data_IF_527844435846
#
_entry.id   IF_527844435846
#
_cell.length_a   1.000
_cell.length_b   1.000
_cell.length_c   1.000
_cell.angle_alpha   90.00
_cell.angle_beta   90.00
_cell.angle_gamma   90.00
#
_symmetry.space_group_name_H-M   'P 1'
#
loop_
_entity.id
_entity.type
_entity.pdbx_description
1 polymer ?
#
# COMPACT_ATOMS: atom_id res chain seq x y z
N UNK A 1 31.12 -3.51 21.04
CA UNK A 1 29.85 -3.05 19.85
C UNK A 1 29.03 -3.59 20.21
N UNK A 2 27.91 -2.66 20.36
CA UNK A 2 26.72 -2.15 20.57
C UNK A 2 25.96 -1.24 20.29
N UNK A 3 25.84 -1.63 18.80
CA UNK A 3 24.62 -0.47 18.45
C UNK A 3 23.82 -0.66 19.17
N UNK A 4 23.35 0.32 19.84
CA UNK A 4 21.80 0.50 20.64
C UNK A 4 20.75 -0.02 19.78
N UNK A 5 20.21 -1.72 20.56
CA UNK A 5 19.07 -2.29 19.92
C UNK A 5 17.96 -1.69 19.66
N UNK A 6 17.52 -1.17 18.52
CA UNK A 6 16.07 -0.19 18.33
C UNK A 6 14.86 -1.29 18.78
N UNK A 7 14.24 -0.74 19.77
CA UNK A 7 12.76 -1.60 19.89
C UNK A 7 11.68 -1.19 19.65
N UNK A 8 10.71 -1.03 19.90
CA UNK A 8 9.36 -0.74 20.02
C UNK A 8 9.46 0.71 20.06
N UNK A 9 9.63 1.08 21.93
CA UNK A 9 9.55 2.41 21.68
C UNK A 9 10.75 3.38 21.21
N UNK A 10 11.60 2.60 20.41
CA UNK A 10 12.05 3.82 19.31
C UNK A 10 11.41 3.69 18.16
N UNK A 11 10.37 2.96 17.74
CA UNK A 11 9.69 3.09 16.71
C UNK A 11 8.26 3.68 16.60
N UNK A 12 8.03 4.00 17.96
CA UNK A 12 7.42 5.14 18.55
C UNK A 12 7.68 6.79 18.54
N UNK A 13 8.59 7.08 18.63
CA UNK A 13 9.10 7.84 19.16
C UNK A 13 9.92 8.52 17.75
N UNK A 14 10.91 7.60 16.93
CA UNK A 14 11.40 8.12 16.13
C UNK A 14 10.62 7.84 14.89
N UNK A 15 9.06 7.50 14.73
CA UNK A 15 8.55 7.42 13.38
C UNK A 15 6.93 7.94 14.03
N UNK A 16 5.97 7.20 14.80
CA UNK A 16 4.92 7.62 14.89
C UNK A 16 4.60 8.88 15.32
N UNK A 17 5.44 9.22 16.61
CA UNK A 17 5.85 10.95 17.42
C UNK A 17 6.13 11.84 16.50
N UNK A 18 7.20 11.13 15.46
CA UNK A 18 7.41 12.10 14.29
C UNK A 18 6.68 12.65 13.24
N UNK A 19 5.47 11.67 12.91
CA UNK A 19 4.60 12.01 11.94
C UNK A 19 4.79 11.50 10.75
N UNK A 20 5.58 10.41 10.64
CA UNK A 20 6.34 9.51 9.57
C UNK A 20 5.75 8.36 9.36
N UNK A 21 4.43 7.64 10.16
CA UNK A 21 4.13 6.52 10.23
C UNK A 21 3.12 6.84 9.27
N UNK A 22 3.15 5.80 7.96
CA UNK A 22 2.55 5.27 6.58
C UNK A 22 1.23 4.50 6.76
N UNK A 23 1.39 4.04 8.13
CA UNK A 23 0.01 3.08 8.70
C UNK A 23 -0.22 1.49 7.49
N UNK A 24 1.04 1.41 6.89
CA UNK A 24 1.14 0.30 6.33
C UNK A 24 0.80 -1.16 7.01
N UNK A 25 0.98 -1.04 8.04
CA UNK A 25 1.06 -2.70 8.80
C UNK A 25 2.08 -3.40 9.32
N UNK A 26 3.33 -3.31 8.49
CA UNK A 26 4.81 -4.03 8.41
C UNK A 26 4.77 -4.35 9.99
N UNK A 27 4.94 -3.47 10.66
CA UNK A 27 5.17 -3.75 12.30
C UNK A 27 4.26 -5.04 13.17
N UNK A 28 3.20 -4.77 12.53
CA UNK A 28 2.19 -5.66 12.99
C UNK A 28 2.58 -7.21 12.39
N UNK A 29 3.02 -7.24 10.78
CA UNK A 29 2.83 -8.45 10.42
C UNK A 29 4.36 -8.73 10.61
N UNK A 30 5.12 -8.29 11.32
CA UNK A 30 6.69 -9.05 11.24
C UNK A 30 6.50 -9.61 13.10
N UNK A 31 5.35 -9.07 14.12
CA UNK A 31 5.61 -8.96 14.89
C UNK A 31 5.54 -10.92 15.51
N UNK A 32 6.70 -11.08 16.24
CA UNK A 32 6.66 -12.60 16.85
C UNK A 32 6.03 -13.12 17.51
N UNK A 33 5.40 -12.35 18.47
CA UNK A 33 4.58 -12.25 19.52
C UNK A 33 3.13 -11.77 19.66
N UNK A 34 2.85 -11.09 18.30
CA UNK A 34 1.74 -10.52 17.82
C UNK A 34 0.94 -9.45 19.23
N UNK A 35 1.55 -8.73 19.51
CA UNK A 35 1.32 -7.84 20.73
C UNK A 35 1.61 -6.44 19.59
N UNK A 36 0.96 -6.07 18.72
CA UNK A 36 0.94 -5.01 17.72
C UNK A 36 -0.21 -4.95 17.07
N UNK A 37 -1.04 -4.05 17.26
CA UNK A 37 -1.93 -3.62 16.60
C UNK A 37 -1.96 -2.20 16.10
N UNK A 38 -3.05 -1.84 15.13
CA UNK A 38 -3.42 -0.44 14.79
C UNK A 38 -4.15 0.21 15.19
N UNK A 39 -3.97 1.02 15.96
CA UNK A 39 -5.43 1.85 16.48
C UNK A 39 -5.32 3.35 15.79
N UNK A 40 -6.62 3.64 14.96
CA UNK A 40 -6.44 4.66 14.49
C UNK A 40 -5.57 4.71 13.30
N UNK A 41 -4.95 3.44 12.89
CA UNK A 41 -3.68 3.55 12.05
C UNK A 41 -2.47 3.53 12.81
N UNK A 42 -2.38 3.86 13.03
CA UNK A 42 -0.95 3.71 14.24
C UNK A 42 -0.67 2.64 15.21
N UNK A 43 0.70 2.26 15.77
CA UNK A 43 1.04 0.91 15.57
C UNK A 43 1.13 1.23 16.91
N UNK A 44 0.05 0.23 18.08
CA UNK A 44 -0.36 0.15 19.50
C UNK A 44 0.45 -0.98 20.47
N UNK A 45 0.99 -1.16 21.45
CA UNK A 45 0.91 -2.50 21.81
C UNK A 45 -0.34 -3.09 22.67
N UNK A 46 -0.18 -3.91 22.07
CA UNK A 46 -1.95 -4.63 23.54
C UNK A 46 -1.29 -6.10 24.09
N UNK A 47 -0.21 -5.91 24.24
CA UNK A 47 0.42 -7.13 25.24
C UNK A 47 1.83 -7.13 25.60
N UNK A 48 2.55 -7.99 25.92
CA UNK A 48 3.97 -7.97 26.38
C UNK A 48 4.75 -7.80 25.35
N UNK A 49 5.47 -6.99 25.06
CA UNK A 49 6.50 -6.85 23.89
C UNK A 49 7.92 -7.42 24.70
N UNK A 50 8.82 -8.17 23.74
CA UNK A 50 9.75 -9.10 24.03
C UNK A 50 11.09 -7.84 23.63
N UNK A 51 10.79 -7.17 23.19
CA UNK A 51 11.78 -6.18 22.91
C UNK A 51 12.89 -6.50 21.74
N UNK A 52 12.15 -7.26 20.72
CA UNK A 52 12.67 -8.16 19.91
C UNK A 52 13.59 -6.76 18.46
N UNK A 53 12.90 -5.96 18.29
CA UNK A 53 13.34 -4.77 17.38
C UNK A 53 12.72 -5.08 16.08
N UNK A 54 12.12 -6.43 16.01
CA UNK A 54 11.81 -6.31 14.35
C UNK A 54 10.94 -5.34 13.48
N UNK A 55 9.62 -4.50 14.78
CA UNK A 55 8.98 -3.75 14.07
C UNK A 55 9.56 -2.37 13.23
N UNK A 56 10.72 -2.01 14.18
CA UNK A 56 11.43 -0.99 13.56
C UNK A 56 12.41 -1.42 12.72
N UNK A 57 13.59 -2.48 12.73
CA UNK A 57 13.95 -3.00 11.24
C UNK A 57 13.24 -2.92 10.01
N UNK A 58 11.92 -3.53 10.20
CA UNK A 58 11.04 -3.74 9.14
C UNK A 58 10.76 -2.65 8.82
N UNK A 59 10.28 -1.38 9.47
CA UNK A 59 9.53 0.42 8.51
C UNK A 59 10.31 0.45 7.48
N UNK A 60 9.09 0.74 7.29
CA UNK A 60 9.92 1.49 5.67
C UNK A 60 10.19 3.40 5.87
N UNK A 61 9.69 3.72 7.38
CA UNK A 61 10.17 4.81 7.54
C UNK A 61 11.62 4.88 8.07
N UNK A 62 12.15 4.05 8.76
CA UNK A 62 13.28 4.10 9.24
C UNK A 62 13.84 3.78 8.02
N UNK A 63 15.73 4.19 8.84
CA UNK A 63 16.84 4.06 7.25
C UNK A 63 16.64 2.49 6.73
N UNK A 64 16.33 3.53 5.40
CA UNK A 64 16.35 2.53 4.05
C UNK A 64 17.27 3.14 2.89
N UNK A 65 18.02 2.38 2.80
CA UNK A 65 18.78 2.16 1.50
C UNK A 65 18.46 1.55 0.40
N UNK A 66 18.11 2.36 -0.59
CA UNK A 66 17.51 1.96 -2.41
C UNK A 66 18.43 1.10 -3.07
N UNK A 67 19.51 1.89 -3.15
CA UNK A 67 20.58 0.88 -3.84
C UNK A 67 21.01 -0.08 -2.84
N UNK A 68 21.02 -0.45 -1.90
CA UNK A 68 21.38 -2.15 -1.48
C UNK A 68 19.80 -3.05 -1.81
N UNK A 69 18.73 -2.24 -1.83
CA UNK A 69 17.56 -2.68 -2.78
C UNK A 69 17.57 -3.13 -3.60
N UNK A 70 18.19 -2.14 -4.70
CA UNK A 70 18.62 -2.69 -5.81
C UNK A 70 19.42 -3.63 -6.65
N UNK A 71 20.39 -3.37 -5.87
CA UNK A 71 21.75 -4.50 -5.67
C UNK A 71 21.00 -6.18 -5.14
N UNK A 72 20.27 -6.01 -4.38
CA UNK A 72 19.47 -7.48 -4.07
C UNK A 72 18.28 -7.56 -5.08
N UNK A 73 17.80 -6.74 -5.95
CA UNK A 73 16.65 -7.59 -6.39
C UNK A 73 17.16 -7.50 -7.76
N UNK A 74 17.94 -6.59 -8.27
CA UNK A 74 18.44 -6.41 -9.64
C UNK A 74 19.94 -7.00 -9.72
N UNK A 75 20.69 -7.12 -9.04
CA UNK A 75 22.47 -7.57 -8.91
C UNK A 75 23.33 -6.53 -9.52
N UNK A 76 22.55 -5.16 -9.33
CA UNK A 76 23.50 -3.51 -9.87
C UNK A 76 22.60 -2.45 -9.68
N UNK A 77 23.79 -1.24 -9.52
CA UNK A 77 23.33 -0.07 -9.25
C UNK A 77 22.36 0.52 -10.11
N UNK A 78 21.74 1.40 -10.00
CA UNK A 78 21.12 2.22 -10.99
C UNK A 78 22.00 3.35 -11.83
N UNK A 79 21.49 3.42 -13.56
CA UNK A 79 22.41 4.13 -13.92
C UNK A 79 21.69 5.16 -14.05
N UNK A 80 22.40 6.44 -14.30
CA UNK A 80 21.64 8.21 -14.17
C UNK A 80 20.51 8.33 -14.88
N UNK A 81 20.41 7.22 -15.88
CA UNK A 81 18.87 7.43 -16.41
C UNK A 81 17.65 6.81 -15.50
N UNK A 82 17.74 6.36 -14.71
CA UNK A 82 17.37 5.45 -13.33
C UNK A 82 16.70 6.06 -12.42
N UNK A 83 17.87 7.09 -12.50
CA UNK A 83 18.07 8.30 -10.98
C UNK A 83 15.99 8.19 -10.39
N UNK A 84 15.53 8.72 -11.47
CA UNK A 84 13.90 9.51 -11.86
C UNK A 84 13.05 8.12 -11.65
N UNK A 85 13.45 7.18 -11.92
CA UNK A 85 12.55 5.95 -12.66
C UNK A 85 12.73 4.42 -11.74
N UNK A 86 13.62 4.68 -11.39
CA UNK A 86 14.14 3.11 -10.78
C UNK A 86 14.71 2.08 -12.03
N UNK A 87 15.39 1.07 -11.60
CA UNK A 87 15.63 0.33 -12.40
C UNK A 87 14.16 -0.57 -13.66
N UNK A 88 14.28 -0.23 -14.55
CA UNK A 88 13.58 -1.27 -15.58
C UNK A 88 14.10 -1.79 -16.44
N UNK A 89 13.01 -2.52 -17.25
CA UNK A 89 13.77 -3.64 -18.49
C UNK A 89 12.77 -2.84 -19.68
N UNK A 90 11.58 -2.18 -19.60
CA UNK A 90 10.73 -1.79 -20.68
C UNK A 90 9.35 -1.29 -20.25
N UNK A 91 9.27 -0.12 -21.10
CA UNK A 91 8.30 0.99 -20.45
C UNK A 91 7.04 0.45 -21.50
N UNK A 92 5.53 0.36 -21.35
CA UNK A 92 4.68 0.13 -22.28
C UNK A 92 3.81 1.04 -21.46
N UNK A 93 2.15 1.04 -22.59
CA UNK A 93 1.28 1.87 -22.02
C UNK A 93 0.04 0.74 -22.92
N UNK A 94 -0.72 0.33 -21.90
CA UNK A 94 -1.58 -0.97 -21.58
C UNK A 94 -2.81 -0.66 -21.38
N UNK A 95 -3.96 -1.36 -21.65
CA UNK A 95 -5.29 -1.11 -21.59
C UNK A 95 -5.52 -2.73 -21.65
N UNK A 96 -6.22 -3.47 -20.84
CA UNK A 96 -7.44 -4.06 -20.87
C UNK A 96 -8.40 -4.71 -21.85
N UNK A 97 -8.12 -6.02 -22.51
CA UNK A 97 -9.34 -6.54 -23.12
C UNK A 97 -10.42 -6.90 -22.51
N UNK A 98 -10.38 -6.95 -21.00
CA UNK A 98 -12.06 -7.95 -20.69
C UNK A 98 -12.75 -6.36 -20.18
N UNK A 99 -14.03 -6.68 -20.66
CA UNK A 99 -15.20 -5.54 -20.55
C UNK A 99 -15.43 -5.46 -19.19
N UNK A 100 -15.49 -6.90 -18.32
CA UNK A 100 -15.87 -6.80 -16.68
C UNK A 100 -14.57 -5.59 -16.27
N UNK A 101 -13.33 -6.15 -16.15
CA UNK A 101 -12.49 -4.89 -15.65
C UNK A 101 -12.49 -3.89 -16.05
N UNK A 102 -12.90 -3.77 -17.63
CA UNK A 102 -13.00 -1.86 -18.04
C UNK A 102 -13.98 -1.39 -17.25
N UNK A 103 -14.94 -1.87 -16.63
CA UNK A 103 -16.01 -0.92 -16.28
C UNK A 103 -16.06 -0.83 -14.76
N UNK A 104 -14.80 -1.41 -14.09
CA UNK A 104 -14.39 -1.00 -12.70
C UNK A 104 -12.95 -0.76 -12.38
N UNK A 105 -12.12 -0.84 -13.63
CA UNK A 105 -10.46 -0.25 -13.54
C UNK A 105 -10.96 1.69 -13.26
N UNK A 106 -10.17 1.63 -12.36
CA UNK A 106 -9.50 3.33 -12.57
C UNK A 106 -9.10 3.75 -13.92
N UNK A 107 -7.85 3.46 -14.45
CA UNK A 107 -7.29 3.76 -15.81
C UNK A 107 -7.31 2.43 -16.79
N UNK A 108 -6.36 1.88 -16.71
CA UNK A 108 -5.86 1.09 -18.28
C UNK A 108 -6.45 -0.38 -17.94
N UNK A 109 -6.81 -0.74 -16.17
CA UNK A 109 -7.22 -2.09 -15.76
C UNK A 109 -5.94 -3.13 -15.87
N UNK A 110 -5.14 -2.37 -15.92
CA UNK A 110 -3.77 -3.34 -16.26
C UNK A 110 -3.34 -4.26 -14.74
N UNK A 111 -3.17 -3.86 -13.99
CA UNK A 111 -3.20 -4.51 -12.26
C UNK A 111 -3.94 -5.20 -12.49
N UNK A 112 -5.79 -5.57 -12.42
CA UNK A 112 -6.31 -5.97 -12.27
C UNK A 112 -6.34 -7.06 -13.15
N UNK A 113 -6.08 -7.16 -14.56
CA UNK A 113 -5.88 -7.64 -15.47
C UNK A 113 -4.22 -9.00 -15.03
N UNK A 114 -3.65 -8.34 -14.82
CA UNK A 114 -2.28 -9.32 -14.36
C UNK A 114 -2.66 -10.21 -13.32
N UNK A 115 -3.39 -9.50 -12.14
CA UNK A 115 -3.90 -10.15 -10.60
C UNK A 115 -4.90 -11.58 -10.77
N UNK A 116 -5.79 -11.33 -12.16
CA UNK A 116 -6.72 -12.26 -12.54
C UNK A 116 -5.99 -13.40 -13.21
N UNK A 117 -5.21 -13.08 -13.80
CA UNK A 117 -4.06 -14.01 -14.19
C UNK A 117 -3.57 -14.88 -13.48
N UNK A 118 -2.73 -13.91 -12.54
CA UNK A 118 -1.90 -14.73 -11.60
C UNK A 118 -2.80 -15.63 -10.76
N UNK A 119 -3.97 -15.36 -10.54
CA UNK A 119 -4.62 -16.73 -10.12
C UNK A 119 -5.17 -17.91 -10.87
N UNK A 120 -5.54 -17.66 -12.19
CA UNK A 120 -5.53 -18.35 -13.13
C UNK A 120 -4.35 -19.26 -13.23
N UNK A 121 -3.35 -18.97 -13.20
CA UNK A 121 -2.16 -19.99 -13.38
C UNK A 121 -1.44 -20.64 -12.16
N UNK A 122 -2.52 -20.77 -11.32
CA UNK A 122 -2.27 -21.48 -9.85
C UNK A 122 -1.88 -20.55 -8.65
N UNK A 123 -2.41 -19.70 -8.86
CA UNK A 123 -1.64 -18.18 -7.37
C UNK A 123 -2.93 -18.77 -6.52
N UNK A 124 -2.52 -19.15 -5.15
CA UNK A 124 -3.45 -18.90 -4.06
C UNK A 124 -4.29 -18.22 -3.78
N UNK A 125 -3.98 -16.72 -3.67
CA UNK A 125 -4.56 -15.63 -3.56
C UNK A 125 -3.81 -14.72 -3.70
N UNK A 126 -4.58 -13.23 -3.81
CA UNK A 126 -4.24 -11.70 -3.90
C UNK A 126 -4.32 -10.99 -3.31
N UNK A 127 -3.35 -9.98 -2.38
CA UNK A 127 -3.41 -9.35 -1.54
C UNK A 127 -4.06 -7.71 -2.34
N UNK A 128 -4.72 -7.12 -1.72
CA UNK A 128 -5.31 -5.66 -2.60
C UNK A 128 -5.74 -5.01 -1.95
N UNK A 129 -6.29 -3.71 -1.88
CA UNK A 129 -7.21 -3.11 -1.43
C UNK A 129 -8.62 -3.06 -1.39
N UNK A 130 -9.47 -3.86 -0.70
CA UNK A 130 -10.47 -3.95 -0.72
C UNK A 130 -11.65 -2.45 0.00
N UNK A 131 -12.85 -2.32 0.59
CA UNK A 131 -13.66 -1.46 0.94
C UNK A 131 -14.49 -2.61 2.93
N UNK A 132 -14.42 -1.71 3.48
CA UNK A 132 -14.50 -2.24 4.48
C UNK A 132 -16.83 -2.79 4.08
N UNK A 133 -17.72 -3.81 4.36
CA UNK A 133 -19.04 -3.42 4.03
C UNK A 133 -19.48 -2.42 4.94
N UNK A 134 -19.32 -1.92 6.02
CA UNK A 134 -20.07 -1.28 7.02
C UNK A 134 -19.24 0.67 7.14
N UNK A 135 -18.42 0.54 6.15
CA UNK A 135 -18.01 2.15 6.20
C UNK A 135 -17.63 2.41 4.77
N UNK A 136 -18.28 3.83 4.42
CA UNK A 136 -18.39 4.34 3.19
C UNK A 136 -16.48 4.39 2.61
N UNK A 137 -16.52 4.29 1.81
CA UNK A 137 -14.81 4.46 1.11
C UNK A 137 -13.89 4.13 2.28
N UNK A 138 -13.93 3.11 3.26
CA UNK A 138 -12.93 2.74 3.84
C UNK A 138 -12.33 1.77 3.52
N UNK A 139 -10.88 1.99 3.23
CA UNK A 139 -9.91 0.87 2.91
C UNK A 139 -9.79 -0.23 3.84
N UNK A 140 -9.55 -1.50 3.47
CA UNK A 140 -9.28 -2.63 4.00
C UNK A 140 -8.45 -3.50 3.56
N UNK A 141 -7.48 -4.20 3.61
CA UNK A 141 -6.70 -4.95 2.80
C UNK A 141 -7.66 -6.50 2.50
N UNK A 142 -7.67 -6.64 1.59
CA UNK A 142 -8.59 -8.02 0.95
C UNK A 142 -7.66 -9.12 0.69
N UNK A 143 -7.82 -10.22 1.10
CA UNK A 143 -6.90 -11.44 0.19
C UNK A 143 -8.05 -12.02 -0.53
N UNK A 144 -7.78 -11.77 -1.69
CA UNK A 144 -8.73 -12.11 -2.74
C UNK A 144 -8.55 -13.53 -3.50
N UNK A 145 -9.36 -14.29 -3.63
CA UNK A 145 -9.08 -15.53 -4.23
C UNK A 145 -9.53 -15.86 -5.51
N UNK A 146 -10.60 -14.94 -6.30
CA UNK A 146 -11.12 -15.12 -7.06
C UNK A 146 -11.36 -14.29 -8.22
N UNK A 147 -11.34 -14.19 -9.87
CA UNK A 147 -11.32 -13.44 -10.61
C UNK A 147 -12.42 -12.24 -9.95
N UNK A 148 -13.21 -12.47 -9.44
CA UNK A 148 -14.70 -11.48 -9.36
C UNK A 148 -14.16 -10.89 -7.97
N UNK A 149 -13.66 -11.44 -7.19
CA UNK A 149 -13.26 -10.58 -5.57
C UNK A 149 -12.20 -9.40 -5.94
N UNK A 150 -10.93 -10.23 -7.20
CA UNK A 150 -10.34 -9.23 -7.72
C UNK A 150 -10.78 -7.93 -8.93
N UNK A 151 -11.88 -8.34 -9.59
CA UNK A 151 -12.59 -7.13 -10.40
C UNK A 151 -12.99 -6.37 -8.91
N UNK A 152 -13.87 -6.53 -8.33
CA UNK A 152 -14.61 -6.13 -7.18
C UNK A 152 -13.46 -4.73 -6.53
N UNK A 153 -12.51 -5.55 -6.14
CA UNK A 153 -11.51 -5.17 -5.24
C UNK A 153 -11.31 -3.15 -6.40
N UNK A 154 -11.03 -3.27 -7.77
CA UNK A 154 -10.60 -2.28 -8.29
C UNK A 154 -11.32 -1.00 -8.15
N UNK A 155 -10.68 -0.34 -8.62
CA UNK A 155 -10.69 1.62 -8.38
C UNK A 155 -9.78 1.94 -7.54
N UNK A 156 -8.91 3.65 -7.32
CA UNK A 156 -8.37 4.08 -6.83
C UNK A 156 -9.49 4.15 -5.10
N UNK A 157 -8.31 4.17 -3.92
CA UNK A 157 -8.85 4.54 -2.34
C UNK A 157 -7.88 5.11 -2.25
N UNK A 158 -8.13 6.92 -2.02
CA UNK A 158 -7.20 7.58 -1.86
C UNK A 158 -6.98 7.72 -0.45
N UNK A 159 -7.42 6.97 0.54
CA UNK A 159 -7.23 6.79 1.80
C UNK A 159 -6.47 5.13 2.38
N UNK A 160 -5.49 5.45 3.35
CA UNK A 160 -4.67 4.44 3.75
C UNK A 160 -5.50 2.83 3.74
N UNK A 161 -4.90 1.99 3.12
CA UNK A 161 -5.36 0.76 3.56
C UNK A 161 -3.77 -0.12 4.20
N UNK A 162 -3.93 -0.60 4.86
CA UNK A 162 -2.64 -1.62 6.05
C UNK A 162 -2.66 -2.60 4.75
N UNK A 163 -1.79 -3.16 3.98
CA UNK A 163 -1.88 -3.92 3.19
C UNK A 163 -1.15 -4.73 3.96
N UNK A 164 -0.01 -4.85 4.55
CA UNK A 164 0.91 -5.80 5.15
C UNK A 164 -0.01 -6.73 6.06
N UNK A 165 -1.40 -6.07 6.90
CA UNK A 165 -2.15 -7.09 7.49
C UNK A 165 -2.51 -7.78 6.34
N UNK A 166 -2.81 -7.45 5.28
CA UNK A 166 -3.87 -8.73 4.42
C UNK A 166 -2.33 -9.65 4.23
N UNK A 167 -0.94 -9.08 3.84
CA UNK A 167 -0.32 -10.43 4.04
C UNK A 167 0.35 -11.24 4.83
N UNK A 168 -0.18 -10.66 6.41
CA UNK A 168 0.37 -11.38 7.36
C UNK A 168 -0.95 -12.39 7.41
N UNK A 169 -2.14 -12.06 7.23
CA UNK A 169 -3.32 -12.89 7.16
C UNK A 169 -2.95 -13.87 6.32
N UNK A 170 -2.57 -13.68 4.81
CA UNK A 170 -2.94 -14.24 3.74
C UNK A 170 -1.87 -15.63 4.35
N UNK A 171 -0.69 -15.35 4.82
CA UNK A 171 0.45 -16.43 4.95
C UNK A 171 1.04 -16.88 6.45
N UNK A 172 0.44 -16.49 7.33
CA UNK A 172 0.27 -16.72 8.60
C UNK A 172 -0.91 -17.31 8.86
N UNK A 173 -2.08 -17.11 8.89
CA UNK A 173 -3.26 -17.37 8.87
C UNK A 173 -3.96 -18.28 8.29
N UNK A 174 -4.23 -17.94 6.98
CA UNK A 174 -5.08 -18.69 5.52
C UNK A 174 -3.31 -19.88 5.28
N UNK A 175 -2.39 -19.56 5.47
CA UNK A 175 -1.47 -20.37 4.54
C UNK A 175 -0.98 -20.62 3.75
N UNK A 176 -1.37 -19.45 2.66
CA UNK A 176 -1.21 -19.48 1.42
C UNK A 176 0.40 -19.86 0.97
N UNK A 177 0.95 -20.08 0.28
CA UNK A 177 2.12 -19.97 -0.28
C UNK A 177 2.40 -19.57 -1.62
N UNK A 178 1.44 -18.78 -2.16
CA UNK A 178 1.74 -18.49 -3.85
C UNK A 178 1.06 -17.10 -4.57
N UNK A 179 1.19 -16.12 -2.99
CA UNK A 179 0.70 -14.69 -3.03
C UNK A 179 1.17 -13.48 -3.90
N UNK A 180 -0.05 -13.24 -4.81
CA UNK A 180 0.51 -11.34 -5.32
C UNK A 180 0.10 -10.86 -4.22
N UNK A 181 1.02 -9.51 -4.10
CA UNK A 181 0.32 -8.30 -3.04
C UNK A 181 0.35 -6.95 -4.13
N UNK A 182 -0.19 -6.13 -4.26
CA UNK A 182 -0.69 -4.82 -4.54
C UNK A 182 -0.25 -3.93 -3.70
N UNK A 183 0.79 -2.90 -3.86
CA UNK A 183 0.41 -1.48 -2.92
C UNK A 183 1.45 -0.98 -3.42
N UNK A 184 1.30 0.68 -2.37
CA UNK A 184 1.68 1.99 -2.83
C UNK A 184 3.51 1.95 -2.85
N UNK A 185 3.98 2.72 -2.88
CA UNK A 185 5.74 2.57 -3.05
C UNK A 185 5.98 2.15 -1.72
N UNK A 186 5.77 3.05 -0.68
CA UNK A 186 5.91 2.80 0.90
C UNK A 186 5.96 1.73 1.55
N UNK A 187 4.59 0.84 1.23
CA UNK A 187 3.90 -0.19 1.38
C UNK A 187 5.08 -1.32 0.56
N UNK A 188 5.65 -0.96 -0.16
CA UNK A 188 6.08 -2.17 -1.55
C UNK A 188 7.37 -2.01 -0.74
N UNK A 189 8.15 -1.05 -0.14
CA UNK A 189 9.07 -1.01 0.87
C UNK A 189 9.02 -1.75 2.37
N UNK A 190 7.84 -1.79 2.49
CA UNK A 190 7.36 -2.51 4.07
C UNK A 190 7.45 -3.65 3.57
N UNK A 191 6.78 -4.27 2.40
CA UNK A 191 7.03 -5.71 2.11
C UNK A 191 8.55 -6.19 1.49
N UNK A 192 9.09 -5.16 0.95
CA UNK A 192 10.35 -5.31 0.57
C UNK A 192 11.36 -5.79 2.13
N UNK A 193 11.51 -5.06 3.11
CA UNK A 193 12.03 -5.33 4.01
C UNK A 193 11.68 -6.45 4.64
N UNK A 194 9.75 -7.12 4.77
CA UNK A 194 9.64 -8.27 5.27
C UNK A 194 10.19 -9.15 4.29
N UNK A 195 10.54 -9.35 3.17
CA UNK A 195 10.78 -10.13 2.04
C UNK A 195 12.05 -10.61 2.16
N UNK A 196 13.13 -9.33 1.78
CA UNK A 196 13.99 -9.37 1.08
C UNK A 196 15.38 -8.90 2.47
N UNK A 197 15.19 -8.20 3.24
CA UNK A 197 15.55 -7.71 3.47
C UNK A 197 16.76 -7.98 5.21
N UNK A 198 18.06 -7.80 5.82
CA UNK A 198 18.18 -8.32 6.49
C UNK A 198 17.47 -8.85 8.01
N UNK A 199 16.53 -8.68 8.32
CA UNK A 199 15.59 -8.99 9.21
C UNK A 199 14.20 -9.49 8.40
N UNK A 200 14.34 -10.21 7.25
CA UNK A 200 12.76 -11.02 6.21
C UNK A 200 12.81 -11.86 7.61
N UNK A 201 11.34 -12.30 7.10
CA UNK A 201 10.29 -13.80 7.61
C UNK A 201 10.38 -14.44 6.77
N UNK A 202 11.47 -15.52 6.63
CA UNK A 202 11.43 -16.76 5.59
C UNK A 202 10.01 -17.40 5.20
N UNK A 203 8.95 -17.18 5.72
CA UNK A 203 7.23 -17.52 5.74
C UNK A 203 6.88 -16.54 4.43
N UNK A 204 7.28 -15.30 4.46
CA UNK A 204 6.65 -14.08 3.81
C UNK A 204 7.84 -14.00 2.15
N UNK A 205 9.02 -14.38 2.66
CA UNK A 205 9.61 -14.48 1.20
C UNK A 205 9.42 -16.14 0.17
N UNK A 206 9.19 -16.75 0.99
CA UNK A 206 8.83 -18.25 0.23
C UNK A 206 7.48 -18.15 -0.43
N UNK A 207 6.59 -17.21 0.36
CA UNK A 207 5.38 -16.91 -0.09
C UNK A 207 4.64 -16.10 -1.26
N UNK A 208 5.49 -15.25 -1.61
CA UNK A 208 5.11 -13.46 -2.24
C UNK A 208 6.07 -14.31 -3.68
N UNK A 209 5.28 -14.46 -4.35
CA UNK A 209 5.24 -14.81 -6.08
C UNK A 209 5.19 -13.40 -6.70
N UNK A 210 4.62 -12.44 -6.51
CA UNK A 210 4.56 -11.13 -7.71
C UNK A 210 4.32 -10.06 -6.00
N UNK A 211 4.76 -9.28 -6.66
CA UNK A 211 4.93 -7.78 -6.28
C UNK A 211 4.60 -7.19 -7.19
N UNK A 212 2.96 -6.04 -7.24
CA UNK A 212 2.73 -4.90 -8.42
C UNK A 212 2.81 -3.84 -7.52
N UNK A 213 4.11 -2.96 -7.85
CA UNK A 213 3.55 -1.51 -7.52
C UNK A 213 3.04 0.00 -8.11
N UNK A 214 2.20 0.49 -6.97
CA UNK A 214 1.56 1.27 -7.75
C UNK A 214 1.75 2.26 -7.49
N UNK A 215 1.81 3.67 -8.65
CA UNK A 215 2.47 5.22 -8.83
C UNK A 215 1.07 5.86 -7.09
N UNK A 216 2.21 6.31 -7.16
CA UNK A 216 1.42 6.79 -5.70
C UNK A 216 2.18 8.54 -5.60
N UNK A 217 1.46 9.92 -5.48
CA UNK A 217 1.69 10.71 -5.05
C UNK A 217 1.98 11.20 -3.70
N UNK A 218 0.70 11.30 -3.94
CA UNK A 218 -0.18 11.45 -1.74
C UNK A 218 -1.26 10.76 -1.73
N UNK A 219 -1.79 10.41 -0.46
CA UNK A 219 -2.82 9.78 0.51
C UNK A 219 -3.37 11.20 1.45
N UNK A 220 -4.64 10.61 1.60
CA UNK A 220 -5.08 11.74 2.20
C UNK A 220 -6.02 11.01 3.74
N UNK A 221 -6.42 11.84 4.59
CA UNK A 221 -6.74 11.30 5.85
C UNK A 221 -8.43 10.83 5.60
N UNK A 222 -8.43 9.75 6.10
CA UNK A 222 -10.10 9.01 5.53
C UNK A 222 -10.85 10.22 6.41
N UNK A 223 -10.94 10.75 7.67
CA UNK A 223 -12.16 11.46 8.82
C UNK A 223 -11.94 13.05 8.12
N UNK A 224 -10.80 13.23 7.65
CA UNK A 224 -10.58 14.89 6.99
C UNK A 224 -11.19 14.39 5.72
N UNK A 225 -10.99 13.51 5.03
CA UNK A 225 -11.41 13.35 3.63
C UNK A 225 -13.12 13.32 3.85
N UNK A 226 -13.62 12.64 4.40
CA UNK A 226 -15.18 12.70 4.72
C UNK A 226 -15.61 14.10 5.12
N UNK A 227 -15.42 14.46 5.92
CA UNK A 227 -15.58 15.77 6.13
C UNK A 227 -15.75 16.62 5.36
N UNK A 228 -14.82 16.84 4.54
CA UNK A 228 -14.74 17.71 3.22
C UNK A 228 -15.47 17.24 2.41
N UNK A 229 -15.65 16.10 2.23
CA UNK A 229 -17.05 16.02 1.00
C UNK A 229 -18.55 16.12 1.18
N UNK A 230 -18.71 16.57 2.75
CA UNK A 230 -19.91 16.46 3.35
C UNK A 230 -19.72 18.29 3.45
N UNK A 231 -19.22 18.68 3.77
CA UNK A 231 -18.96 20.17 3.82
C UNK A 231 -19.05 20.94 2.11
N UNK A 232 -18.43 20.20 1.36
CA UNK A 232 -18.84 20.53 -0.10
C UNK A 232 -20.02 20.05 -0.42
N UNK A 233 -20.85 19.68 0.05
CA UNK A 233 -22.21 18.88 0.03
C UNK A 233 -22.81 17.86 -0.98
N UNK A 234 -21.18 16.88 -1.10
CA UNK A 234 -21.06 16.01 -1.79
C UNK A 234 -21.25 14.71 -0.61
N UNK A 235 -22.31 13.65 -0.81
CA UNK A 235 -22.89 12.39 -0.20
C UNK A 235 -21.33 11.37 -1.00
N UNK A 236 -20.82 11.27 0.21
CA UNK A 236 -19.72 10.00 0.34
C UNK A 236 -20.44 8.74 -0.56
N UNK A 237 -21.55 8.57 0.13
CA UNK A 237 -21.98 6.96 -0.11
C UNK A 237 -22.81 7.07 -1.66
N UNK A 238 -22.77 8.02 -2.23
CA UNK A 238 -22.85 8.45 -3.74
C UNK A 238 -21.89 8.73 -4.65
N UNK A 239 -20.95 8.17 -4.25
CA UNK A 239 -19.49 8.50 -5.02
C UNK A 239 -19.27 7.09 -5.93
N UNK A 240 -19.30 6.56 -6.69
CA UNK A 240 -18.53 5.56 -7.12
C UNK A 240 -17.13 5.19 -7.97
N UNK A 241 -16.74 6.86 -7.92
CA UNK A 241 -14.85 6.96 -8.46
C UNK A 241 -14.68 8.62 -7.81
N UNK A 242 -13.33 7.69 -7.64
CA UNK A 242 -12.53 9.22 -6.80
C UNK A 242 -11.29 9.50 -8.37
N UNK A 243 -11.15 10.57 -9.18
CA UNK A 243 -9.50 10.80 -9.60
C UNK A 243 -9.17 11.94 -9.78
N UNK A 244 -7.66 11.96 -9.61
CA UNK A 244 -7.02 13.16 -9.66
C UNK A 244 -6.21 12.96 -11.00
N UNK A 245 -6.78 13.95 -12.16
CA UNK A 245 -6.20 14.11 -13.36
C UNK A 245 -6.39 16.10 -13.41
N UNK A 246 -4.84 15.95 -14.31
CA UNK A 246 -4.53 17.53 -14.72
C UNK A 246 -4.62 18.27 -13.64
N UNK A 247 -4.18 17.98 -12.70
CA UNK A 247 -3.96 19.27 -11.11
C UNK A 247 -5.66 19.15 -10.55
N UNK A 248 -6.47 18.32 -11.00
CA UNK A 248 -8.00 18.23 -10.30
C UNK A 248 -8.21 17.02 -9.56
N UNK A 249 -9.02 17.48 -8.40
CA UNK A 249 -9.45 16.29 -7.76
C UNK A 249 -11.17 16.52 -8.11
N UNK A 250 -11.51 15.05 -8.63
CA UNK A 250 -12.86 14.64 -9.20
C UNK A 250 -13.54 13.90 -8.38
N UNK A 251 -15.16 13.98 -8.01
CA UNK A 251 -15.44 13.02 -7.31
C UNK A 251 -17.01 12.76 -8.15
N UNK A 252 -17.11 11.33 -8.81
CA UNK A 252 -18.28 10.82 -10.10
C UNK A 252 -19.14 9.69 -9.13
N UNK A 253 -20.44 10.00 -9.65
CA UNK A 253 -21.47 9.25 -9.50
C UNK A 253 -21.66 8.52 -10.33
N UNK A 254 -21.32 6.93 -11.47
CA UNK A 254 -21.12 6.69 -12.53
C UNK A 254 -20.69 7.97 -13.40
N UNK A 255 -21.20 8.43 -14.94
CA UNK A 255 -21.05 9.34 -15.41
C UNK A 255 -20.93 10.71 -14.91
N UNK A 256 -21.78 11.13 -13.66
CA UNK A 256 -22.34 12.33 -12.97
C UNK A 256 -20.95 12.64 -12.54
N UNK A 257 -20.31 14.05 -12.67
CA UNK A 257 -18.95 14.72 -11.74
C UNK A 257 -20.38 15.57 -10.72
N UNK A 258 -19.97 14.62 -10.05
CA UNK A 258 -20.67 15.45 -8.25
C UNK A 258 -19.38 16.51 -7.62
N UNK A 259 -18.57 16.96 -7.56
CA UNK A 259 -17.24 17.70 -7.69
C UNK A 259 -16.19 17.78 -8.38
N UNK A 260 -15.64 19.18 -8.76
CA UNK A 260 -14.73 18.47 -9.03
C UNK A 260 -13.93 19.97 -8.69
N UNK A 261 -12.67 19.89 -8.34
CA UNK A 261 -12.09 21.00 -7.54
C UNK A 261 -10.40 21.43 -8.16
N UNK A 262 -9.79 22.41 -7.78
CA UNK A 262 -7.82 22.49 -8.49
C UNK A 262 -7.47 21.09 -6.64
N UNK A 263 -6.96 20.40 -7.15
CA UNK A 263 -5.76 19.90 -6.42
C UNK A 263 -5.17 20.66 -5.41
N UNK A 264 -5.08 21.87 -5.29
CA UNK A 264 -4.31 22.56 -4.18
C UNK A 264 -5.47 22.94 -3.32
N UNK A 265 -6.77 23.08 -3.49
CA UNK A 265 -7.72 22.97 -2.59
C UNK A 265 -8.06 21.99 -1.50
N UNK A 266 -7.43 21.06 -2.13
CA UNK A 266 -7.56 19.48 -0.70
C UNK A 266 -5.84 18.88 -0.60
N UNK A 267 -4.80 19.63 -0.70
CA UNK A 267 -3.85 19.48 -0.33
C UNK A 267 -3.69 19.70 1.44
N UNK A 268 -4.59 19.86 1.87
CA UNK A 268 -4.65 20.25 3.42
C UNK A 268 -5.33 18.70 4.03
N UNK A 269 -5.47 18.31 3.50
CA UNK A 269 -5.85 16.63 3.47
C UNK A 269 -4.98 15.52 3.49
N UNK A 270 -3.46 16.03 3.07
CA UNK A 270 -2.82 15.40 2.59
C UNK A 270 -1.98 15.17 4.15
N UNK A 271 -1.97 13.52 3.59
CA UNK A 271 -1.69 12.90 5.35
C UNK A 271 -0.45 13.69 5.69
N UNK A 272 0.68 14.26 6.32
CA UNK A 272 1.86 14.26 7.13
C UNK A 272 3.29 13.40 6.42
N UNK A 273 2.80 12.13 6.79
CA UNK A 273 3.97 11.25 6.08
C UNK A 273 4.56 11.55 4.57
N UNK A 274 3.70 11.66 3.95
CA UNK A 274 3.60 12.02 2.23
C UNK A 274 4.50 13.24 1.71
N UNK A 275 4.72 14.46 2.92
CA UNK A 275 5.70 15.56 1.92
C UNK A 275 6.92 15.25 2.46
N UNK A 276 7.14 13.98 3.00
CA UNK A 276 8.97 13.44 3.04
C UNK A 276 8.88 12.31 2.56
N UNK A 277 8.01 12.06 1.80
CA UNK A 277 8.12 10.75 0.91
C UNK A 277 9.45 10.95 -0.38
N UNK A 278 10.24 10.25 -0.18
CA UNK A 278 11.18 10.10 -1.22
C UNK A 278 11.74 9.45 -1.83
N UNK A 279 10.34 8.25 -2.06
CA UNK A 279 9.97 7.64 -3.39
C UNK A 279 9.91 7.80 -4.13
N UNK A 280 10.21 7.72 -5.59
CA UNK A 280 9.73 8.49 -6.69
C UNK A 280 8.73 7.48 -7.16
N UNK A 281 7.48 8.13 -7.98
CA UNK A 281 6.56 7.16 -8.40
C UNK A 281 6.62 6.45 -9.29
N UNK A 282 8.15 6.53 -9.77
CA UNK A 282 8.69 5.46 -10.55
C UNK A 282 9.64 4.14 -10.00
N UNK A 283 10.23 4.06 -8.74
CA UNK A 283 11.11 3.49 -7.67
C UNK A 283 10.37 2.12 -6.86
N UNK A 284 9.20 1.34 -7.65
CA UNK A 284 8.64 0.18 -7.60
C UNK A 284 8.86 -0.86 -8.25
#
# INVERSE_FOLDING_TARGET
MSKDKKTFTDLAKDVVEAGLCVSCGTCVAVCPVNVIELDQGLPTLVGKCIECGLCYRNCPRTDFDEDDLDRVVYGRDRTEREALTGVYRAVYAARTRSDAVRGRAQDGGVVTSILSQFIEDGGDGVVVAGLEEDKVWSPRPLVARSRDEIVGAAGTKYTVSPTMLGVRKAVKEMGLKRIAVVGTPCQMRGLARLTLGPSRNKKYSDAVALTVGLFCMETFSYDDWMSYLKEEGVDPGKVTKFEIKSGRFIAYAGEEELHKVKLGKVKRLVRPCCHVCGTSPAST
#
